data_IF_790307222124
#
_entry.id   IF_790307222124
#
_cell.length_a   1.000
_cell.length_b   1.000
_cell.length_c   1.000
_cell.angle_alpha   90.00
_cell.angle_beta   90.00
_cell.angle_gamma   90.00
#
_symmetry.space_group_name_H-M   'P 1'
#
loop_
_entity.id
_entity.type
_entity.pdbx_description
1 polymer ?
#
# COMPACT_ATOMS: atom_id res chain seq x y z
N UNK A 1 -22.58 -20.93 18.91
CA UNK A 1 -21.51 -20.56 17.98
C UNK A 1 -21.38 -18.79 18.58
N UNK A 2 -21.07 -18.50 19.70
CA UNK A 2 -21.03 -17.09 20.61
C UNK A 2 -20.48 -16.00 19.74
N UNK A 3 -21.02 -14.65 19.83
CA UNK A 3 -20.91 -13.54 18.62
C UNK A 3 -18.75 -13.21 19.25
N UNK A 4 -18.57 -13.32 20.19
CA UNK A 4 -17.18 -13.46 20.16
C UNK A 4 -16.32 -14.17 19.58
N UNK A 5 -16.82 -15.54 19.24
CA UNK A 5 -16.16 -16.55 18.51
C UNK A 5 -15.57 -15.86 16.88
N UNK A 6 -16.98 -15.35 16.75
CA UNK A 6 -16.61 -14.65 15.02
C UNK A 6 -16.07 -13.39 15.51
N UNK A 7 -16.05 -12.57 16.10
CA UNK A 7 -15.37 -11.39 16.09
C UNK A 7 -13.32 -11.82 15.63
N UNK A 8 -13.05 -12.69 16.92
CA UNK A 8 -11.89 -13.38 17.04
C UNK A 8 -11.41 -13.80 15.69
N UNK A 9 -12.66 -14.63 14.90
CA UNK A 9 -12.04 -15.46 13.86
C UNK A 9 -11.59 -14.75 12.68
N UNK A 10 -12.28 -13.13 13.04
CA UNK A 10 -12.57 -12.08 11.63
C UNK A 10 -11.25 -11.33 11.87
N UNK A 11 -10.96 -10.86 13.32
CA UNK A 11 -9.63 -10.69 13.46
C UNK A 11 -8.30 -11.29 12.81
N UNK A 12 -8.80 -12.38 12.94
CA UNK A 12 -7.03 -13.66 12.74
C UNK A 12 -7.22 -13.44 11.50
N UNK A 13 -8.38 -13.48 10.39
CA UNK A 13 -8.21 -13.54 8.97
C UNK A 13 -7.72 -11.81 8.40
N UNK A 14 -8.39 -11.18 8.95
CA UNK A 14 -7.83 -9.43 8.71
C UNK A 14 -6.44 -9.27 8.52
N UNK A 15 -5.52 -10.17 10.26
CA UNK A 15 -4.17 -9.79 10.20
C UNK A 15 -3.50 -10.44 9.21
N UNK A 16 -4.06 -11.57 8.60
CA UNK A 16 -3.45 -12.91 7.73
C UNK A 16 -3.36 -12.28 6.44
N UNK A 17 -4.23 -12.06 6.17
CA UNK A 17 -4.65 -10.95 5.00
C UNK A 17 -3.92 -9.59 4.61
N UNK A 18 -3.59 -8.89 6.10
CA UNK A 18 -2.86 -7.54 6.01
C UNK A 18 -1.28 -7.86 5.96
N UNK A 19 -0.88 -9.02 6.18
CA UNK A 19 0.91 -9.63 6.46
C UNK A 19 1.43 -9.65 5.42
N UNK A 20 1.19 -9.77 4.23
CA UNK A 20 1.95 -9.71 3.03
C UNK A 20 2.08 -8.58 2.15
N UNK A 21 3.24 -7.84 2.54
CA UNK A 21 3.46 -6.77 1.16
C UNK A 21 3.08 -7.03 -0.01
N UNK A 22 2.45 -6.22 -0.38
CA UNK A 22 1.95 -6.26 -2.04
C UNK A 22 2.14 -5.16 -2.98
N UNK A 23 2.27 -5.49 -4.11
CA UNK A 23 2.71 -4.40 -5.44
C UNK A 23 1.32 -3.86 -5.27
N UNK A 24 0.78 -2.53 -5.18
CA UNK A 24 0.57 -1.86 -5.65
C UNK A 24 0.25 -0.94 -6.92
N UNK A 25 -1.37 -0.85 -7.63
CA UNK A 25 -1.12 0.14 -9.12
C UNK A 25 -0.90 1.54 -8.71
N UNK A 26 -0.87 2.70 -9.43
CA UNK A 26 -0.87 3.85 -9.27
C UNK A 26 -2.62 4.33 -8.48
N UNK A 27 -3.60 3.85 -9.28
CA UNK A 27 -4.95 3.89 -8.40
C UNK A 27 -4.62 3.33 -7.34
N UNK A 28 -4.16 2.31 -6.41
CA UNK A 28 -4.26 1.82 -5.05
C UNK A 28 -3.52 2.41 -4.74
N UNK A 29 -2.28 3.14 -4.88
CA UNK A 29 -1.17 3.92 -4.28
C UNK A 29 -2.01 5.08 -3.92
N UNK A 30 -2.55 5.40 -5.00
CA UNK A 30 -3.40 7.26 -4.58
C UNK A 30 -4.51 7.08 -3.35
N UNK A 31 -5.48 6.09 -3.54
CA UNK A 31 -6.21 5.76 -2.51
C UNK A 31 -5.46 5.25 -1.03
N UNK A 32 -4.51 4.52 -0.99
CA UNK A 32 -3.63 3.76 0.21
C UNK A 32 -3.11 5.06 1.14
N UNK A 33 -2.38 6.67 -0.30
CA UNK A 33 -1.81 7.36 0.82
C UNK A 33 -2.54 8.79 0.60
N UNK A 34 -3.95 8.64 0.11
CA UNK A 34 -4.65 10.11 -0.12
C UNK A 34 -4.53 10.76 -1.24
N UNK A 35 -3.34 10.81 -1.76
CA UNK A 35 -2.55 11.57 -2.84
C UNK A 35 -2.90 11.67 -4.10
N UNK A 36 -2.80 12.78 -5.02
CA UNK A 36 -3.19 12.63 -6.22
C UNK A 36 -1.51 11.67 -7.00
N UNK A 37 -2.04 10.83 -8.30
CA UNK A 37 -1.19 10.41 -8.87
C UNK A 37 -0.44 11.58 -9.58
N UNK A 38 -0.11 13.08 -9.73
CA UNK A 38 0.61 13.72 -9.99
C UNK A 38 1.87 13.82 -8.81
N UNK A 39 1.32 13.38 -8.11
CA UNK A 39 2.01 13.77 -6.10
C UNK A 39 3.00 12.90 -6.06
N UNK A 40 2.44 11.34 -6.45
CA UNK A 40 3.13 9.93 -6.81
C UNK A 40 4.60 10.39 -7.34
N UNK A 41 3.82 10.64 -8.60
CA UNK A 41 5.03 10.73 -10.16
C UNK A 41 6.05 11.77 -9.98
N UNK A 42 5.61 12.75 -9.42
CA UNK A 42 6.82 13.63 -8.59
C UNK A 42 7.31 13.34 -7.54
N UNK A 43 7.09 12.24 -6.60
CA UNK A 43 7.85 12.28 -5.55
C UNK A 43 9.12 10.66 -6.31
N UNK A 44 8.20 10.36 -7.09
CA UNK A 44 9.15 8.95 -7.92
C UNK A 44 10.19 9.56 -8.71
N UNK A 45 9.80 10.57 -9.56
CA UNK A 45 10.75 11.83 -9.99
C UNK A 45 11.49 12.40 -9.75
N UNK A 46 11.37 12.38 -8.10
CA UNK A 46 12.44 12.95 -7.22
C UNK A 46 13.60 12.50 -6.70
N UNK A 47 12.85 10.67 -6.78
CA UNK A 47 13.89 9.63 -6.14
C UNK A 47 13.17 9.62 -4.78
N UNK A 48 12.37 10.22 -4.14
CA UNK A 48 12.37 10.27 -2.95
C UNK A 48 11.45 8.70 -2.36
N UNK A 49 10.31 8.39 -3.27
CA UNK A 49 9.51 6.96 -3.64
C UNK A 49 9.93 6.76 -4.70
N UNK A 50 10.41 5.12 -3.88
CA UNK A 50 10.76 3.91 -4.89
C UNK A 50 9.11 3.59 -5.35
N UNK A 51 9.75 3.07 -6.95
CA UNK A 51 8.51 2.65 -7.70
C UNK A 51 8.93 1.67 -8.62
N UNK A 52 8.44 0.35 -8.87
CA UNK A 52 8.74 -0.70 -10.45
C UNK A 52 8.34 -0.25 -11.40
N UNK A 53 9.13 -0.12 -12.15
CA UNK A 53 8.76 0.36 -14.04
C UNK A 53 9.38 -0.74 -14.61
N UNK A 54 9.54 -2.05 -14.18
CA UNK A 54 9.85 -3.47 -15.07
C UNK A 54 8.76 -3.60 -16.21
N UNK A 55 7.40 -3.25 -15.87
CA UNK A 55 6.53 -3.79 -16.34
C UNK A 55 5.43 -3.30 -17.21
N UNK A 56 6.29 -2.26 -17.52
CA UNK A 56 5.65 -0.79 -18.30
C UNK A 56 4.37 0.08 -17.65
N UNK A 57 4.43 -0.22 -16.17
CA UNK A 57 3.38 0.61 -16.02
C UNK A 57 4.22 0.89 -14.31
N UNK A 58 4.12 1.73 -13.57
CA UNK A 58 4.27 2.20 -12.13
C UNK A 58 3.67 1.42 -10.83
N UNK A 59 4.82 0.44 -10.37
CA UNK A 59 4.16 -0.61 -9.25
C UNK A 59 4.92 -0.13 -8.04
N UNK A 60 4.09 0.06 -6.94
CA UNK A 60 4.89 0.02 -5.48
C UNK A 60 4.64 -0.68 -4.57
N UNK A 61 5.09 -0.79 -3.83
CA UNK A 61 5.06 -1.60 -2.85
C UNK A 61 4.89 -1.14 -1.72
N UNK A 62 3.89 -1.37 -0.84
CA UNK A 62 2.78 -0.93 -0.27
C UNK A 62 3.57 -0.85 1.06
N UNK A 63 4.47 -1.68 1.09
CA UNK A 63 5.55 -1.37 2.54
C UNK A 63 6.85 -0.15 2.20
N UNK A 64 7.05 -0.11 1.19
CA UNK A 64 7.92 1.51 0.37
C UNK A 64 6.95 2.69 0.54
N UNK A 65 5.52 2.44 0.19
CA UNK A 65 4.71 3.33 0.47
C UNK A 65 4.59 3.88 1.65
N UNK A 66 4.33 3.13 2.66
CA UNK A 66 4.14 3.49 4.48
C UNK A 66 5.63 3.83 4.91
N UNK A 67 6.70 3.66 4.39
CA UNK A 67 8.08 4.18 4.40
C UNK A 67 8.08 5.69 4.29
N UNK A 68 7.69 5.52 2.96
CA UNK A 68 7.58 6.99 2.59
C UNK A 68 7.01 8.04 3.09
N UNK A 69 5.44 7.67 3.87
CA UNK A 69 4.41 8.65 4.00
C UNK A 69 4.96 8.86 5.48
N UNK A 70 5.90 8.01 6.17
CA UNK A 70 6.18 8.38 7.54
C UNK A 70 7.98 8.94 7.58
N UNK A 71 7.88 9.22 6.77
CA UNK A 71 9.00 10.83 6.09
C UNK A 71 9.02 11.59 5.73
N UNK A 72 7.98 11.97 5.31
CA UNK A 72 6.94 13.09 5.02
C UNK A 72 6.66 13.80 5.87
#
# INVERSE_FOLDING_TARGET
>A
MTVYKIIEMLETISAKVDSEDRWLSTSEACEYASVSEKTLRRNVAKGTLKCSTAVGKNLYLKSDLKQWLKKG
#
